data_IF_105935907566
#
_entry.id   IF_105935907566
#
_cell.length_a   1.000
_cell.length_b   1.000
_cell.length_c   1.000
_cell.angle_alpha   90.00
_cell.angle_beta   90.00
_cell.angle_gamma   90.00
#
_symmetry.space_group_name_H-M   'P 1'
#
loop_
_entity.id
_entity.type
_entity.pdbx_description
1 polymer ?
#
# COMPACT_ATOMS: atom_id res chain seq x y z
N UNK A 1 -43.99 -14.25 -51.06
CA UNK A 1 -42.84 -15.37 -50.25
C UNK A 1 -41.90 -14.54 -50.32
N UNK A 2 -40.88 -13.89 -49.25
CA UNK A 2 -39.95 -13.09 -49.07
C UNK A 2 -38.87 -13.61 -47.91
N UNK A 3 -37.97 -14.49 -48.18
CA UNK A 3 -37.04 -15.45 -47.53
C UNK A 3 -36.08 -14.34 -46.75
N UNK A 4 -35.95 -14.25 -45.47
CA UNK A 4 -35.32 -14.02 -44.49
C UNK A 4 -34.22 -14.57 -44.49
N UNK A 5 -33.09 -13.75 -44.75
CA UNK A 5 -31.15 -14.29 -44.69
C UNK A 5 -31.19 -14.09 -43.11
N UNK A 6 -30.76 -14.99 -42.53
CA UNK A 6 -30.57 -15.07 -40.93
C UNK A 6 -28.92 -15.28 -41.49
N UNK A 7 -28.06 -13.29 -40.70
CA UNK A 7 -26.97 -13.53 -40.80
C UNK A 7 -26.88 -13.87 -39.47
N UNK A 8 -25.91 -15.25 -39.27
CA UNK A 8 -24.98 -15.54 -38.03
C UNK A 8 -23.82 -15.11 -37.84
N UNK A 9 -23.71 -13.80 -36.78
CA UNK A 9 -22.64 -13.53 -36.55
C UNK A 9 -21.68 -14.07 -36.01
N UNK A 10 -20.91 -14.97 -36.06
CA UNK A 10 -19.81 -16.26 -35.50
C UNK A 10 -18.86 -15.02 -34.45
N UNK A 11 -19.12 -14.70 -33.25
CA UNK A 11 -18.19 -13.66 -32.73
C UNK A 11 -17.42 -14.24 -32.04
N UNK A 12 -15.90 -14.44 -32.97
CA UNK A 12 -14.81 -14.65 -32.67
C UNK A 12 -14.10 -14.27 -30.87
N UNK A 13 -14.89 -15.00 -30.28
CA UNK A 13 -14.36 -14.55 -28.80
C UNK A 13 -12.53 -15.15 -28.82
N UNK A 14 -11.38 -14.32 -28.99
CA UNK A 14 -10.51 -14.45 -28.62
C UNK A 14 -9.62 -14.71 -27.19
N UNK A 15 -10.47 -16.12 -26.80
CA UNK A 15 -9.87 -16.56 -25.09
C UNK A 15 -8.22 -16.46 -25.61
N UNK A 16 -7.79 -15.05 -25.23
CA UNK A 16 -6.24 -14.95 -24.62
C UNK A 16 -6.03 -15.99 -23.12
N UNK A 17 -5.67 -17.04 -23.73
CA UNK A 17 -4.92 -17.83 -22.64
C UNK A 17 -3.82 -17.47 -22.47
N UNK A 18 -3.41 -16.20 -21.65
CA UNK A 18 -2.67 -16.18 -20.83
C UNK A 18 -2.34 -16.57 -19.49
N UNK A 19 -1.71 -17.53 -19.68
CA UNK A 19 -1.90 -18.22 -18.31
C UNK A 19 -0.78 -17.76 -17.21
N UNK A 20 -1.87 -16.62 -16.92
CA UNK A 20 -1.58 -16.27 -15.44
C UNK A 20 -1.61 -16.78 -14.72
N UNK A 21 0.02 -17.36 -14.11
CA UNK A 21 -0.17 -17.74 -13.00
C UNK A 21 -0.85 -17.01 -11.22
N UNK A 22 -1.62 -18.05 -11.07
CA UNK A 22 -2.50 -16.92 -10.10
C UNK A 22 -2.20 -16.63 -9.28
N UNK A 23 -1.15 -15.24 -8.95
CA UNK A 23 -0.80 -14.37 -8.25
C UNK A 23 -1.40 -14.84 -6.67
N UNK A 24 -0.97 -15.32 -5.72
CA UNK A 24 -1.30 -15.84 -4.43
C UNK A 24 -1.76 -14.45 -3.39
N UNK A 25 -1.31 -13.99 -3.79
CA UNK A 25 -1.40 -12.33 -3.10
C UNK A 25 -2.78 -11.19 -3.43
N UNK A 26 -3.37 -12.10 -4.75
CA UNK A 26 -4.76 -11.57 -5.38
C UNK A 26 -6.12 -12.26 -4.74
N UNK A 27 -5.79 -13.06 -4.33
CA UNK A 27 -6.96 -14.33 -3.87
C UNK A 27 -6.82 -14.44 -2.06
N UNK A 28 -8.04 -14.62 -1.92
CA UNK A 28 -8.07 -14.94 -0.35
C UNK A 28 -7.38 -15.85 0.47
N UNK A 29 -6.82 -15.85 1.43
CA UNK A 29 -6.38 -16.94 1.63
C UNK A 29 -7.57 -18.49 2.09
N UNK A 30 -6.94 -19.37 1.93
CA UNK A 30 -7.58 -21.13 2.53
C UNK A 30 -6.72 -21.29 3.89
N UNK A 31 -5.83 -20.26 4.26
CA UNK A 31 -5.29 -20.76 5.80
C UNK A 31 -6.34 -20.17 6.98
N UNK A 32 -5.84 -21.42 8.18
CA UNK A 32 -6.31 -20.76 9.09
C UNK A 32 -6.38 -19.30 9.51
N UNK A 33 -7.69 -18.44 9.60
CA UNK A 33 -7.62 -16.76 10.17
C UNK A 33 -7.07 -16.27 9.13
N UNK A 34 -7.19 -16.30 7.63
CA UNK A 34 -6.33 -15.46 6.78
C UNK A 34 -5.16 -15.61 6.76
N UNK A 35 -4.48 -16.46 7.22
CA UNK A 35 -2.67 -16.25 7.40
C UNK A 35 -2.49 -16.08 5.81
N UNK A 36 -1.20 -15.27 5.46
CA UNK A 36 -0.57 -15.56 4.19
C UNK A 36 -0.13 -16.62 4.15
N UNK A 37 -0.37 -17.17 2.80
CA UNK A 37 0.46 -18.64 2.56
C UNK A 37 1.85 -18.35 1.83
N UNK A 38 2.37 -18.28 3.08
CA UNK A 38 4.10 -17.41 2.87
C UNK A 38 4.88 -18.92 1.63
N UNK A 39 4.27 -19.87 1.92
CA UNK A 39 5.08 -20.39 1.18
C UNK A 39 4.86 -20.32 -0.49
N UNK A 40 3.92 -19.74 -0.70
CA UNK A 40 3.22 -19.88 -2.01
C UNK A 40 3.70 -18.63 -2.83
N UNK A 41 3.84 -17.69 -1.78
CA UNK A 41 4.14 -16.11 -2.25
C UNK A 41 5.90 -15.68 -2.67
N UNK A 42 6.19 -15.23 -3.88
CA UNK A 42 7.64 -15.25 -4.54
C UNK A 42 7.61 -13.74 -4.89
N UNK A 43 8.65 -13.63 -5.24
CA UNK A 43 9.05 -11.94 -4.84
C UNK A 43 8.61 -11.55 -6.53
N UNK A 44 8.09 -12.39 -7.56
CA UNK A 44 7.90 -12.42 -8.98
C UNK A 44 6.34 -11.90 -8.83
N UNK A 45 5.51 -12.23 -7.60
CA UNK A 45 3.83 -11.89 -7.45
C UNK A 45 4.17 -10.57 -6.96
N UNK A 46 5.09 -9.58 -6.07
CA UNK A 46 4.52 -8.52 -5.67
C UNK A 46 4.07 -7.58 -6.68
N UNK A 47 4.85 -7.04 -7.76
CA UNK A 47 4.57 -5.99 -8.55
C UNK A 47 3.79 -6.13 -9.04
N UNK A 48 2.64 -7.18 -10.01
CA UNK A 48 1.82 -7.34 -10.41
C UNK A 48 0.40 -7.27 -8.89
N UNK A 49 1.34 -7.41 -8.01
CA UNK A 49 0.14 -7.50 -7.09
C UNK A 49 -0.34 -6.14 -6.42
N UNK A 50 0.69 -5.04 -6.48
CA UNK A 50 0.61 -4.01 -6.21
C UNK A 50 -0.36 -3.23 -7.58
N UNK A 51 -0.06 -3.33 -8.83
CA UNK A 51 -0.29 -2.91 -9.72
C UNK A 51 -1.85 -2.74 -9.78
N UNK A 52 -2.31 -4.11 -9.61
CA UNK A 52 -3.81 -4.73 -9.53
C UNK A 52 -4.66 -3.76 -8.28
N UNK A 53 -3.70 -3.81 -7.08
CA UNK A 53 -4.72 -3.74 -5.90
C UNK A 53 -4.20 -2.04 -6.16
N UNK A 54 -3.60 -1.43 -6.74
CA UNK A 54 -3.92 0.27 -6.96
C UNK A 54 -5.04 0.67 -7.94
N UNK A 55 -4.72 -0.02 -8.96
CA UNK A 55 -5.68 -0.09 -10.07
C UNK A 55 -7.44 -0.37 -9.26
N UNK A 56 -7.58 -1.32 -8.54
CA UNK A 56 -8.74 -1.93 -7.93
C UNK A 56 -8.90 -0.51 -6.72
N UNK A 57 -8.23 -0.22 -5.73
CA UNK A 57 -8.53 1.01 -5.16
C UNK A 57 -8.65 2.20 -5.90
N UNK A 58 -8.01 2.42 -6.93
CA UNK A 58 -8.36 3.95 -7.16
C UNK A 58 -10.05 3.51 -8.26
N UNK A 59 -10.39 2.61 -8.25
CA UNK A 59 -12.05 2.83 -9.07
C UNK A 59 -12.85 2.59 -8.04
N UNK A 60 -12.34 1.72 -6.41
CA UNK A 60 -13.64 1.92 -5.26
C UNK A 60 -13.58 3.68 -4.96
N UNK A 61 -12.57 4.54 -5.05
CA UNK A 61 -12.36 5.82 -4.89
C UNK A 61 -13.15 6.95 -6.02
N UNK A 62 -12.93 6.16 -7.26
CA UNK A 62 -13.77 6.95 -8.52
C UNK A 62 -15.40 6.61 -8.10
N UNK A 63 -15.89 5.26 -8.15
CA UNK A 63 -17.11 4.79 -7.27
C UNK A 63 -18.09 6.09 -6.27
N UNK A 64 -16.71 6.35 -5.56
CA UNK A 64 -17.42 7.19 -3.91
C UNK A 64 -17.50 9.04 -5.12
N UNK A 65 -16.79 9.14 -5.70
CA UNK A 65 -16.56 10.15 -5.99
C UNK A 65 -17.77 10.39 -6.91
N UNK A 66 -17.69 9.21 -7.82
CA UNK A 66 -19.39 9.13 -8.80
C UNK A 66 -20.52 9.12 -8.46
N UNK A 67 -20.22 9.18 -7.15
CA UNK A 67 -21.86 9.04 -6.44
C UNK A 67 -23.23 10.07 -6.06
N UNK A 68 -24.12 9.87 -7.03
CA UNK A 68 -24.91 10.96 -7.48
C UNK A 68 -25.41 10.98 -5.92
N UNK A 69 -25.49 10.58 -4.90
CA UNK A 69 -26.06 10.50 -3.63
C UNK A 69 -25.96 11.72 -2.69
N UNK A 70 -26.90 12.27 -2.01
CA UNK A 70 -26.20 13.45 -0.94
C UNK A 70 -24.81 12.29 0.15
N UNK A 71 -23.95 13.28 -0.09
CA UNK A 71 -22.64 12.55 0.92
C UNK A 71 -23.23 12.53 2.22
N UNK A 72 -23.11 11.15 2.93
CA UNK A 72 -23.53 10.02 3.98
C UNK A 72 -22.09 9.83 4.59
N UNK A 73 -22.40 9.47 5.83
CA UNK A 73 -21.44 9.03 6.77
C UNK A 73 -20.79 7.84 6.57
N UNK A 74 -22.01 6.76 5.93
CA UNK A 74 -21.88 5.53 5.10
C UNK A 74 -21.31 5.69 3.20
N UNK A 75 -22.11 6.15 2.96
CA UNK A 75 -21.44 6.06 1.68
C UNK A 75 -20.75 7.25 1.27
N UNK A 76 -19.64 7.58 2.43
CA UNK A 76 -18.67 8.33 2.00
C UNK A 76 -17.20 8.18 2.60
N UNK A 77 -17.48 8.16 4.16
CA UNK A 77 -16.71 7.66 4.96
C UNK A 77 -16.45 6.54 5.40
N UNK A 78 -17.56 5.74 5.74
CA UNK A 78 -16.88 4.09 5.59
C UNK A 78 -16.75 3.50 4.56
N UNK A 79 -17.01 3.76 3.36
CA UNK A 79 -16.95 3.06 1.76
C UNK A 79 -15.55 3.84 1.54
N UNK A 80 -14.70 4.86 2.21
CA UNK A 80 -13.29 4.98 1.92
C UNK A 80 -12.67 4.15 3.04
N UNK A 81 -13.33 4.08 4.47
CA UNK A 81 -12.22 3.02 5.28
C UNK A 81 -12.22 1.47 4.82
N UNK A 82 -13.49 0.97 3.86
CA UNK A 82 -13.44 -0.32 3.38
C UNK A 82 -12.53 -0.40 1.64
N UNK A 83 -12.31 1.25 1.53
CA UNK A 83 -11.25 0.78 0.27
C UNK A 83 -10.03 0.21 0.12
N UNK A 84 -9.27 0.29 -0.86
CA UNK A 84 -8.34 -0.59 -0.46
C UNK A 84 -7.61 -1.84 -0.64
N UNK A 85 -8.70 -2.90 0.19
CA UNK A 85 -8.46 -3.59 1.17
C UNK A 85 -7.27 -4.59 0.01
N UNK A 86 -7.27 -5.10 -1.07
CA UNK A 86 -6.06 -5.78 -1.82
C UNK A 86 -4.97 -5.25 -1.43
N UNK A 87 -5.26 -3.85 -1.98
CA UNK A 87 -3.66 -3.13 -2.06
C UNK A 87 -3.23 -3.22 -0.29
N UNK A 88 -3.84 -2.74 0.51
CA UNK A 88 -3.46 -2.98 1.83
C UNK A 88 -2.88 -3.70 2.41
N UNK A 89 -3.70 -5.40 2.13
CA UNK A 89 -2.70 -6.83 2.83
C UNK A 89 -1.87 -6.87 1.39
N UNK A 90 -1.83 -6.26 0.51
CA UNK A 90 -0.20 -6.48 -0.12
C UNK A 90 0.83 -5.90 0.02
N UNK A 91 0.49 -4.71 0.45
CA UNK A 91 1.54 -3.88 1.28
C UNK A 91 2.08 -3.96 2.68
N UNK A 92 0.76 -4.68 3.43
CA UNK A 92 1.04 -5.18 4.68
C UNK A 92 2.20 -6.24 4.85
N UNK A 93 2.15 -7.76 3.73
CA UNK A 93 2.72 -8.52 3.59
C UNK A 93 3.99 -8.36 3.46
N UNK A 94 4.35 -7.10 2.19
CA UNK A 94 5.16 -6.91 1.66
C UNK A 94 6.60 -6.05 2.37
N UNK A 95 5.98 -5.32 3.41
CA UNK A 95 6.78 -4.39 3.97
C UNK A 95 7.19 -4.73 5.28
N UNK A 96 6.14 -5.99 6.12
CA UNK A 96 6.65 -6.91 6.98
C UNK A 96 7.97 -7.76 6.18
N UNK A 97 7.52 -7.96 5.14
CA UNK A 97 8.75 -9.26 4.84
C UNK A 97 10.16 -8.04 4.58
N UNK A 98 10.17 -7.03 3.88
CA UNK A 98 10.93 -6.32 3.64
C UNK A 98 11.74 -5.50 5.15
N UNK A 99 11.24 -5.62 6.25
CA UNK A 99 11.85 -5.45 7.74
C UNK A 99 12.55 -6.29 8.31
N UNK A 100 11.90 -7.69 7.85
CA UNK A 100 12.08 -8.88 8.91
C UNK A 100 13.53 -10.16 8.05
N UNK A 101 12.84 -9.97 6.88
CA UNK A 101 13.94 -10.88 5.88
C UNK A 101 13.34 -10.12 4.57
N UNK A 102 14.41 -9.30 4.32
CA UNK A 102 14.77 -8.59 2.78
C UNK A 102 15.73 -9.15 2.18
N UNK A 103 15.56 -8.80 0.78
CA UNK A 103 16.43 -9.61 -0.59
C UNK A 103 16.94 -8.29 -1.33
N UNK A 104 17.99 -8.60 -1.95
CA UNK A 104 18.07 -7.32 -3.17
C UNK A 104 16.98 -7.34 -3.93
N UNK A 105 16.60 -8.52 -4.85
CA UNK A 105 15.44 -8.20 -5.25
C UNK A 105 13.76 -7.74 -5.03
N UNK A 106 13.83 -7.86 -3.55
CA UNK A 106 12.80 -7.08 -2.51
C UNK A 106 12.68 -5.85 -2.70
N UNK A 107 14.09 -5.43 -2.62
CA UNK A 107 14.78 -3.88 -2.57
C UNK A 107 14.32 -3.14 -3.75
N UNK A 108 14.83 -3.72 -4.93
CA UNK A 108 14.37 -3.23 -6.53
C UNK A 108 13.07 -2.83 -6.44
N UNK A 109 11.83 -4.50 -5.88
CA UNK A 109 10.88 -3.84 -6.16
C UNK A 109 10.20 -2.68 -5.57
N UNK A 110 10.61 -2.18 -3.92
CA UNK A 110 10.65 -1.63 -2.96
C UNK A 110 10.89 0.06 -3.83
N UNK A 111 11.37 0.13 -4.55
CA UNK A 111 11.94 1.28 -5.13
C UNK A 111 10.93 1.79 -6.41
N UNK A 112 10.59 0.74 -6.65
CA UNK A 112 8.77 0.45 -7.81
C UNK A 112 8.24 1.05 -7.20
N UNK A 113 7.52 0.12 -6.28
CA UNK A 113 6.49 0.46 -5.57
C UNK A 113 6.51 1.57 -4.86
N UNK A 114 7.39 2.33 -4.01
CA UNK A 114 7.45 3.89 -3.15
C UNK A 114 6.74 4.66 -4.11
N UNK A 115 6.91 4.85 -5.49
CA UNK A 115 6.56 5.95 -6.32
C UNK A 115 5.21 5.51 -6.62
N UNK A 116 4.45 4.43 -6.84
CA UNK A 116 3.46 4.00 -7.15
C UNK A 116 2.34 3.97 -6.10
N UNK A 117 2.92 4.29 -4.80
CA UNK A 117 1.93 4.18 -3.61
C UNK A 117 1.62 5.63 -3.11
N UNK A 118 2.85 7.14 -3.63
CA UNK A 118 3.11 7.86 -3.31
C UNK A 118 1.87 8.49 -4.07
N UNK A 119 2.55 8.46 -5.27
CA UNK A 119 1.08 8.61 -6.32
C UNK A 119 -0.52 8.26 -6.45
N UNK A 120 -0.46 7.11 -5.58
CA UNK A 120 -2.12 6.41 -5.36
C UNK A 120 -2.24 7.63 -3.95
N UNK A 121 -1.45 7.57 -3.09
CA UNK A 121 -2.03 9.01 -2.02
C UNK A 121 -2.24 10.05 -2.29
N UNK A 122 -1.32 10.45 -3.21
CA UNK A 122 -1.94 11.97 -3.78
C UNK A 122 -2.95 11.89 -4.69
N UNK A 123 -3.40 10.66 -5.25
CA UNK A 123 -4.28 10.48 -5.81
C UNK A 123 -5.84 11.05 -5.24
N UNK A 124 -5.65 10.28 -3.27
CA UNK A 124 -6.53 10.10 -2.56
C UNK A 124 -6.43 11.51 -2.22
N UNK A 125 -5.52 12.16 -1.72
CA UNK A 125 -5.36 13.28 -0.70
C UNK A 125 -5.93 14.39 -1.49
N UNK A 126 -5.48 14.71 -2.69
CA UNK A 126 -5.24 16.21 -3.12
C UNK A 126 -6.70 15.59 -4.47
N UNK A 127 -7.43 14.62 -4.22
CA UNK A 127 -9.18 14.70 -5.16
C UNK A 127 -9.67 15.38 -4.20
N UNK A 128 -10.33 16.54 -5.17
CA UNK A 128 -11.05 17.45 -4.67
C UNK A 128 -12.16 17.43 -4.46
N UNK A 129 -12.46 16.68 -5.17
CA UNK A 129 -14.25 15.86 -5.37
C UNK A 129 -14.83 15.09 -4.36
N UNK A 130 -13.66 14.26 -3.66
CA UNK A 130 -13.55 13.29 -2.37
C UNK A 130 -13.68 14.57 -1.46
N UNK A 131 -12.80 15.23 -1.53
CA UNK A 131 -12.96 16.56 -0.01
C UNK A 131 -14.47 17.24 -0.06
N UNK A 132 -14.69 17.48 -0.77
CA UNK A 132 -16.33 18.05 -0.99
C UNK A 132 -16.66 16.94 -0.25
N UNK A 133 -16.97 16.20 -0.79
CA UNK A 133 -17.94 14.86 -0.18
C UNK A 133 -16.97 14.56 1.48
N UNK A 134 -16.31 14.41 1.78
CA UNK A 134 -16.14 14.04 3.10
C UNK A 134 -15.92 15.78 4.14
N UNK A 135 -16.00 16.65 3.40
CA UNK A 135 -16.45 18.05 4.09
C UNK A 135 -17.49 18.25 4.62
N UNK A 136 -18.76 17.51 3.60
CA UNK A 136 -20.36 17.60 3.68
C UNK A 136 -20.75 17.41 4.51
N UNK A 137 -20.13 15.70 4.79
CA UNK A 137 -20.31 14.54 5.68
C UNK A 137 -19.63 15.58 7.63
N UNK A 138 -18.81 16.40 7.46
CA UNK A 138 -18.39 16.82 8.24
C UNK A 138 -19.12 17.89 8.72
N UNK A 139 -19.33 19.27 8.22
CA UNK A 139 -19.96 19.98 8.59
C UNK A 139 -21.33 19.56 9.17
N UNK A 140 -21.85 18.32 9.12
CA UNK A 140 -23.17 18.26 9.41
C UNK A 140 -23.14 17.31 10.64
N UNK A 141 -21.55 17.06 10.90
CA UNK A 141 -21.32 16.23 12.63
C UNK A 141 -22.43 15.74 13.68
N UNK A 142 -22.14 17.15 13.76
CA UNK A 142 -23.10 16.68 15.42
C UNK A 142 -24.50 16.72 15.30
N UNK A 143 -24.99 16.61 13.87
CA UNK A 143 -26.55 15.98 13.00
C UNK A 143 -26.85 14.46 13.58
N UNK A 144 -25.82 14.10 13.06
CA UNK A 144 -25.65 12.59 12.31
C UNK A 144 -25.45 11.74 13.42
N UNK A 145 -25.71 12.15 14.85
CA UNK A 145 -25.80 11.04 15.54
C UNK A 145 -24.87 10.28 15.74
N UNK A 146 -23.56 10.32 15.51
CA UNK A 146 -22.10 8.98 15.48
C UNK A 146 -21.70 8.66 16.65
N UNK A 147 -21.68 7.50 16.55
CA UNK A 147 -20.42 6.68 17.59
C UNK A 147 -19.33 7.31 18.06
N UNK A 148 -19.00 7.89 19.51
CA UNK A 148 -17.25 8.45 19.36
C UNK A 148 -16.13 8.22 18.80
N UNK A 149 -16.26 6.28 18.35
CA UNK A 149 -15.37 5.76 17.19
C UNK A 149 -15.92 6.39 15.92
N UNK A 150 -16.85 6.47 15.19
CA UNK A 150 -16.84 6.69 13.95
C UNK A 150 -17.26 8.28 13.66
N UNK A 151 -17.01 9.43 14.93
CA UNK A 151 -17.19 10.73 14.99
C UNK A 151 -15.46 10.95 14.86
N UNK A 152 -14.62 10.38 15.77
CA UNK A 152 -13.28 10.14 15.15
C UNK A 152 -12.80 9.74 14.20
N UNK A 153 -13.34 8.83 13.23
CA UNK A 153 -13.09 8.77 12.14
C UNK A 153 -12.68 9.58 11.06
N UNK A 154 -14.51 10.41 11.01
CA UNK A 154 -14.86 11.12 10.40
C UNK A 154 -14.32 12.73 10.59
N UNK A 155 -13.79 13.04 11.97
CA UNK A 155 -12.40 14.11 12.47
C UNK A 155 -11.27 13.94 11.68
N UNK A 156 -10.83 12.65 11.50
CA UNK A 156 -9.43 12.54 11.43
C UNK A 156 -9.36 11.97 9.56
N UNK A 157 -9.90 11.66 8.89
CA UNK A 157 -10.52 11.84 7.65
C UNK A 157 -10.20 13.32 7.64
N UNK A 158 -11.09 14.26 7.63
CA UNK A 158 -11.55 15.49 7.21
C UNK A 158 -9.51 16.47 7.39
N UNK A 159 -9.48 15.78 8.80
CA UNK A 159 -8.04 16.42 8.79
C UNK A 159 -6.73 16.27 8.47
N UNK A 160 -6.98 14.79 8.25
CA UNK A 160 -5.76 14.33 6.92
C UNK A 160 -6.13 14.65 5.82
N UNK A 161 -7.02 15.31 4.72
CA UNK A 161 -7.16 16.10 4.05
C UNK A 161 -7.16 17.51 3.93
N UNK A 162 -7.31 18.23 4.83
CA UNK A 162 -7.21 19.31 5.00
C UNK A 162 -5.17 19.63 5.31
N UNK A 163 -4.37 18.35 5.93
CA UNK A 163 -3.17 18.55 5.86
C UNK A 163 -2.60 17.99 5.08
N UNK A 164 -3.11 17.26 4.49
CA UNK A 164 -2.87 15.95 3.33
C UNK A 164 -2.66 17.46 1.63
N UNK A 165 -2.85 18.78 1.97
CA UNK A 165 -3.41 19.60 0.74
C UNK A 165 -4.19 19.92 -0.07
N UNK A 166 -5.21 19.32 0.96
CA UNK A 166 -6.86 19.17 -0.36
C UNK A 166 -7.02 21.11 -0.88
N UNK A 167 -6.63 21.66 0.28
CA UNK A 167 -6.88 23.33 0.14
C UNK A 167 -5.68 23.98 -0.73
N UNK A 168 -4.65 23.01 -1.61
CA UNK A 168 -3.51 23.92 -2.20
C UNK A 168 -4.14 24.24 -3.91
N UNK A 169 -3.87 25.20 -3.92
CA UNK A 169 -3.84 25.59 -5.74
C UNK A 169 -3.39 24.42 -6.53
N UNK A 170 -3.89 24.08 -7.86
CA UNK A 170 -3.13 22.73 -9.06
C UNK A 170 -1.84 23.44 -8.85
N UNK A 171 -1.14 24.38 -8.89
CA UNK A 171 0.44 24.48 -9.18
C UNK A 171 1.08 23.88 -7.85
N UNK A 172 0.64 24.26 -6.99
CA UNK A 172 1.23 23.80 -5.43
C UNK A 172 0.75 22.09 -4.97
N UNK A 173 -0.21 21.42 -5.35
CA UNK A 173 -0.30 20.20 -5.26
C UNK A 173 0.33 19.44 -6.06
N UNK A 174 0.39 20.33 -7.32
CA UNK A 174 1.79 19.44 -8.39
C UNK A 174 3.31 19.55 -8.04
N UNK A 175 3.63 20.50 -6.89
CA UNK A 175 4.75 20.57 -6.55
C UNK A 175 4.60 19.49 -5.23
N UNK A 176 3.93 20.02 -4.61
CA UNK A 176 3.70 18.71 -3.48
C UNK A 176 3.70 17.33 -3.94
N UNK A 177 3.20 16.81 -4.56
CA UNK A 177 3.23 15.53 -5.39
C UNK A 177 4.45 15.13 -5.96
N UNK A 178 5.11 16.43 -6.58
CA UNK A 178 6.64 15.55 -7.18
C UNK A 178 7.84 16.00 -5.65
N UNK A 179 7.46 16.21 -4.61
CA UNK A 179 8.10 16.53 -3.46
C UNK A 179 8.22 15.14 -3.19
N UNK A 180 6.87 14.99 -2.30
CA UNK A 180 6.41 13.40 -1.84
C UNK A 180 7.01 12.64 -2.50
N UNK A 181 7.09 12.57 -3.86
CA UNK A 181 7.59 11.30 -4.89
C UNK A 181 9.25 11.24 -4.29
N UNK A 182 9.64 12.10 -4.76
CA UNK A 182 11.19 12.40 -4.08
C UNK A 182 11.74 12.14 -2.68
N UNK A 183 10.72 12.94 -1.84
CA UNK A 183 10.71 12.21 -0.29
C UNK A 183 10.91 10.30 -0.12
N UNK A 184 9.75 10.03 -0.67
CA UNK A 184 9.75 8.78 -0.82
C UNK A 184 10.75 7.69 -1.32
N UNK A 185 11.39 7.98 -2.68
CA UNK A 185 12.76 7.40 -2.78
C UNK A 185 13.91 7.84 -1.62
N UNK A 186 13.98 9.57 -1.33
CA UNK A 186 15.51 9.16 -0.40
C UNK A 186 15.49 8.56 0.74
N UNK A 187 13.92 8.41 1.73
CA UNK A 187 13.49 7.40 2.69
C UNK A 187 14.37 6.24 2.77
N UNK A 188 13.84 5.87 1.51
CA UNK A 188 13.59 4.13 1.03
C UNK A 188 15.67 4.13 1.12
N UNK A 189 16.14 4.80 0.12
CA UNK A 189 17.38 4.87 0.18
C UNK A 189 18.07 5.33 1.54
N UNK A 190 17.30 6.04 2.20
CA UNK A 190 18.46 6.39 3.57
C UNK A 190 17.83 4.78 4.54
N UNK A 191 16.96 4.22 4.44
CA UNK A 191 16.74 2.83 5.08
C UNK A 191 17.90 1.80 4.80
N UNK A 192 18.19 1.55 2.74
CA UNK A 192 19.26 0.81 2.51
C UNK A 192 20.74 1.15 3.21
N UNK A 193 21.01 2.35 2.93
CA UNK A 193 21.95 2.96 3.92
C UNK A 193 22.50 2.38 4.88
N UNK A 194 21.51 2.64 5.93
CA UNK A 194 21.26 2.41 7.09
C UNK A 194 22.05 0.36 7.21
N UNK A 195 21.01 -0.20 6.74
CA UNK A 195 20.96 -1.45 6.49
C UNK A 195 22.83 -1.97 6.18
N UNK A 196 22.74 -1.19 4.98
CA UNK A 196 24.23 -1.64 4.86
C UNK A 196 25.46 -1.41 5.55
N UNK A 197 25.18 0.03 6.40
CA UNK A 197 26.10 0.26 7.30
C UNK A 197 26.17 -0.11 8.21
N UNK A 198 24.95 -1.24 8.76
CA UNK A 198 25.19 -1.96 9.95
C UNK A 198 25.66 -3.33 9.64
N UNK A 199 25.09 -3.61 8.58
CA UNK A 199 25.97 -4.87 7.92
C UNK A 199 27.26 -5.32 8.03
N UNK A 200 27.74 -3.85 7.70
CA UNK A 200 29.73 -3.42 7.11
C UNK A 200 29.90 -3.61 8.75
N UNK A 201 29.03 -3.02 9.53
CA UNK A 201 30.45 -2.61 10.85
C UNK A 201 30.31 -4.02 11.40
N UNK A 202 32.17 -4.28 12.30
CA UNK A 202 32.48 -5.12 12.98
C UNK A 202 33.56 -4.94 13.81
N UNK A 203 33.26 -4.83 14.94
CA UNK A 203 33.56 -4.85 15.89
C UNK A 203 34.75 -5.85 16.64
N UNK A 204 36.30 -5.68 16.46
CA UNK A 204 37.05 -6.70 16.56
C UNK A 204 37.64 -6.33 17.79
N UNK A 205 37.85 -7.28 18.91
CA UNK A 205 38.13 -7.20 20.16
C UNK A 205 39.24 -8.06 20.30
N UNK A 206 40.56 -7.49 20.72
CA UNK A 206 41.73 -8.46 20.24
C UNK A 206 42.22 -8.68 22.30
N UNK A 207 41.87 -8.06 22.88
CA UNK A 207 41.69 -8.01 24.28
C UNK A 207 41.18 -8.25 25.09
N UNK A 208 41.17 -9.67 25.63
CA UNK A 208 40.28 -10.62 26.31
C UNK A 208 40.01 -9.85 27.66
N UNK A 209 40.92 -8.74 28.39
CA UNK A 209 40.49 -8.04 29.66
C UNK A 209 38.93 -7.07 28.84
N UNK A 210 38.64 -6.86 27.77
CA UNK A 210 37.47 -5.94 27.53
C UNK A 210 36.10 -7.24 27.57
N UNK A 211 36.46 -8.19 27.54
CA UNK A 211 35.41 -9.14 27.46
C UNK A 211 34.47 -9.36 28.74
N UNK A 212 35.14 -8.60 29.79
CA UNK A 212 34.64 -8.59 31.02
C UNK A 212 33.10 -8.42 31.26
N UNK A 213 31.94 -9.08 32.11
CA UNK A 213 30.64 -9.56 32.32
C UNK A 213 30.24 -9.71 31.48
N UNK A 214 30.48 -10.09 29.96
CA UNK A 214 29.71 -11.14 29.17
C UNK A 214 29.74 -12.68 29.27
N UNK A 215 28.60 -13.06 29.25
CA UNK A 215 28.44 -14.38 29.61
C UNK A 215 28.98 -15.38 28.20
N UNK A 216 29.68 -16.39 28.60
CA UNK A 216 30.40 -17.38 27.94
C UNK A 216 30.04 -17.85 26.18
N UNK A 217 28.51 -18.11 26.37
CA UNK A 217 27.91 -18.27 25.52
C UNK A 217 27.86 -17.21 24.29
N UNK A 218 27.73 -15.62 24.40
CA UNK A 218 27.89 -15.03 23.41
C UNK A 218 29.61 -14.37 23.22
N UNK A 219 30.92 -14.89 24.24
CA UNK A 219 31.97 -15.00 23.72
C UNK A 219 32.10 -16.24 22.62
N UNK A 220 31.58 -17.15 22.75
CA UNK A 220 31.81 -18.54 21.76
C UNK A 220 31.20 -17.84 20.48
N UNK A 221 29.80 -17.47 20.55
CA UNK A 221 29.04 -17.44 19.25
C UNK A 221 29.96 -15.98 18.29
N UNK A 222 30.07 -14.96 19.25
CA UNK A 222 31.71 -14.09 18.42
C UNK A 222 32.64 -14.40 18.16
N UNK A 223 33.41 -15.37 18.91
CA UNK A 223 34.28 -16.18 18.17
C UNK A 223 34.11 -16.72 16.94
N UNK A 224 32.85 -17.39 16.86
CA UNK A 224 32.32 -17.93 16.00
C UNK A 224 32.77 -17.43 14.35
N UNK A 225 31.70 -16.26 14.34
CA UNK A 225 31.39 -15.00 13.86
C UNK A 225 33.14 -14.60 13.68
N UNK A 226 33.74 -14.67 14.18
CA UNK A 226 35.32 -14.00 13.43
C UNK A 226 36.47 -14.70 13.25
N UNK A 227 35.64 -16.50 12.93
CA UNK A 227 36.72 -17.29 12.57
C UNK A 227 36.33 -17.75 11.12
#
# INVERSE_FOLDING_TARGET
>A
MTKKLLIAGSALALICSCNSMENPLLKESSAPFGAPEFDKIKNEHYLPAFEAGIAEAKAEIDAIVANQEEPTFENTIEAMEVSGQTLNNVAGIFFNLMEANTNDEMQEIAEKVSPMLTEYSMYVSLNADLFQRVKAVYEKKDELGLAPDQMKLLEDNYKSFVRGGANLSDEEKALYSKWSEELSLITLQFSKNVLAATNAYVLNITDSTQLGGLPEFVKTMAAETAA
#
